data_IF_326763867049
#
_entry.id   IF_326763867049
#
_cell.length_a   1.000
_cell.length_b   1.000
_cell.length_c   1.000
_cell.angle_alpha   90.00
_cell.angle_beta   90.00
_cell.angle_gamma   90.00
#
_symmetry.space_group_name_H-M   'P 1'
#
loop_
_entity.id
_entity.type
_entity.pdbx_description
1 polymer ?
#
# COMPACT_ATOMS: atom_id res chain seq x y z
N UNK A 1 12.91 18.30 2.07
CA UNK A 1 12.11 17.37 2.53
C UNK A 1 12.51 16.14 2.74
N UNK A 2 13.58 15.66 3.06
CA UNK A 2 13.31 14.31 3.40
C UNK A 2 12.80 13.22 4.03
N UNK A 3 12.50 12.31 2.95
CA UNK A 3 11.83 10.97 3.14
C UNK A 3 11.71 10.75 4.67
N UNK A 4 13.10 10.66 5.16
CA UNK A 4 13.91 10.52 6.60
C UNK A 4 13.04 11.45 7.82
N UNK A 5 12.59 12.45 7.27
CA UNK A 5 12.07 13.40 8.08
C UNK A 5 10.62 12.98 8.44
N UNK A 6 9.75 12.52 7.64
CA UNK A 6 8.55 11.77 7.71
C UNK A 6 8.43 11.07 9.31
N UNK A 7 6.98 11.33 9.89
CA UNK A 7 6.87 11.38 11.76
C UNK A 7 6.64 9.79 11.35
N UNK A 8 5.74 9.38 10.16
CA UNK A 8 5.11 7.90 10.71
C UNK A 8 5.37 6.82 9.13
N UNK A 9 5.65 7.73 8.04
CA UNK A 9 5.85 7.21 7.06
C UNK A 9 7.45 6.80 6.38
N UNK A 10 7.42 5.77 5.97
CA UNK A 10 8.71 4.99 5.50
C UNK A 10 8.46 4.25 4.23
N UNK A 11 9.71 4.25 3.29
CA UNK A 11 9.94 3.58 1.89
C UNK A 11 10.84 3.09 1.86
N UNK A 12 10.44 1.67 0.94
CA UNK A 12 11.77 0.48 0.85
C UNK A 12 11.86 -0.65 1.87
N UNK A 13 10.91 -0.47 3.17
CA UNK A 13 11.19 -0.80 4.42
C UNK A 13 10.10 -1.12 5.47
N UNK A 14 9.92 -1.94 6.53
CA UNK A 14 8.95 -1.68 7.48
C UNK A 14 9.22 -0.86 8.15
N UNK A 15 8.20 -0.07 9.23
CA UNK A 15 7.98 0.43 10.22
C UNK A 15 8.67 -0.23 11.18
N UNK A 16 9.57 0.27 12.48
CA UNK A 16 10.44 -0.97 13.22
C UNK A 16 9.53 -1.59 13.45
N UNK A 17 8.68 -0.88 13.82
CA UNK A 17 7.19 -1.73 14.94
C UNK A 17 6.48 -2.48 14.38
N UNK A 18 5.84 -2.95 13.02
CA UNK A 18 5.28 -3.41 12.66
C UNK A 18 5.24 -4.76 12.48
N UNK A 19 7.54 -5.39 12.45
CA UNK A 19 7.91 -6.92 12.27
C UNK A 19 6.94 -7.80 13.52
N UNK A 20 6.73 -6.69 14.62
CA UNK A 20 5.76 -7.60 15.68
C UNK A 20 4.59 -8.05 15.43
N UNK A 21 3.79 -7.31 14.27
CA UNK A 21 2.73 -7.44 14.06
C UNK A 21 2.29 -8.30 12.66
N UNK A 22 3.33 -8.51 11.89
CA UNK A 22 2.85 -8.70 10.78
C UNK A 22 4.30 -9.12 10.43
N UNK A 23 4.42 -10.61 9.62
CA UNK A 23 5.32 -10.99 8.77
C UNK A 23 5.44 -11.02 7.43
N UNK A 24 6.60 -10.72 6.91
CA UNK A 24 6.37 -10.82 5.61
C UNK A 24 6.60 -12.11 4.88
N UNK A 25 5.92 -12.98 3.46
CA UNK A 25 6.30 -13.97 3.20
C UNK A 25 7.51 -14.13 2.18
N UNK A 26 8.38 -14.97 2.42
CA UNK A 26 9.82 -15.18 1.55
C UNK A 26 9.72 -14.29 -0.06
N UNK A 27 10.41 -13.22 -0.11
CA UNK A 27 10.66 -12.24 -1.45
C UNK A 27 9.73 -11.44 -1.14
N UNK A 28 8.52 -11.44 -0.46
CA UNK A 28 8.05 -10.29 0.05
C UNK A 28 8.39 -8.83 0.54
N UNK A 29 8.76 -7.62 -0.32
CA UNK A 29 9.42 -6.76 -0.04
C UNK A 29 8.62 -5.80 0.67
N UNK A 30 8.56 -4.83 1.35
CA UNK A 30 7.68 -3.18 1.89
C UNK A 30 7.72 -2.36 0.48
N UNK A 31 7.27 -1.69 0.28
CA UNK A 31 7.46 -0.76 -0.67
C UNK A 31 6.79 0.49 0.28
N UNK A 32 5.60 0.36 1.04
CA UNK A 32 5.38 1.67 1.89
C UNK A 32 5.09 0.89 3.04
N UNK A 33 5.43 1.76 4.43
CA UNK A 33 4.69 1.03 5.27
C UNK A 33 4.57 2.51 5.84
N UNK A 34 3.34 2.73 7.18
CA UNK A 34 3.25 3.72 8.13
C UNK A 34 2.88 3.18 9.31
N UNK A 35 3.25 3.43 10.54
CA UNK A 35 2.44 3.19 11.94
C UNK A 35 2.29 4.77 12.59
N UNK A 36 1.15 4.95 12.85
CA UNK A 36 0.61 5.62 13.44
C UNK A 36 0.20 5.63 15.04
N UNK A 37 0.33 4.49 15.22
CA UNK A 37 -0.03 3.71 16.26
C UNK A 37 -0.77 2.27 16.46
N UNK A 38 -0.54 1.16 18.13
CA UNK A 38 -0.64 0.36 17.92
C UNK A 38 -1.82 -0.51 17.45
N UNK A 39 -3.06 0.54 17.32
CA UNK A 39 -4.60 0.35 16.33
C UNK A 39 -4.24 1.05 15.27
N UNK A 40 -3.39 1.64 14.21
CA UNK A 40 -3.48 1.96 12.87
C UNK A 40 -1.97 2.74 12.41
N UNK A 41 -2.05 1.32 11.43
CA UNK A 41 -0.67 0.81 10.79
C UNK A 41 -1.10 0.02 9.50
N UNK A 42 -0.22 0.33 8.34
CA UNK A 42 -0.25 0.13 7.10
C UNK A 42 0.70 -0.49 6.19
N UNK A 43 0.52 -1.29 5.22
CA UNK A 43 2.01 -2.20 4.34
C UNK A 43 1.48 -1.76 3.22
N UNK A 44 1.91 -1.46 2.44
CA UNK A 44 1.87 -1.44 1.06
C UNK A 44 3.21 -2.70 0.92
N UNK A 45 3.06 -4.15 0.59
CA UNK A 45 4.09 -4.89 -0.07
C UNK A 45 4.08 -5.02 -1.71
N UNK A 46 4.94 -5.76 -2.11
CA UNK A 46 5.43 -6.18 -3.69
C UNK A 46 4.21 -7.66 -3.86
N UNK A 47 3.38 -8.08 -2.77
CA UNK A 47 2.32 -8.60 -3.02
C UNK A 47 0.90 -8.42 -2.12
N UNK A 48 0.78 -7.42 -0.96
CA UNK A 48 -0.42 -7.34 -1.05
C UNK A 48 -0.18 -5.41 -0.36
N UNK A 49 -2.16 -5.49 0.24
CA UNK A 49 -1.80 -4.04 1.05
C UNK A 49 -2.52 -4.64 2.40
N UNK A 50 -2.04 -4.55 3.49
CA UNK A 50 -2.45 -4.74 4.59
C UNK A 50 -2.74 -3.30 5.31
N UNK A 51 -3.56 -3.92 6.45
CA UNK A 51 -3.84 -2.78 6.98
C UNK A 51 -4.22 -3.08 8.60
N UNK A 52 -4.00 -2.41 9.23
CA UNK A 52 -4.51 -2.67 11.08
C UNK A 52 -4.98 -1.34 11.02
N UNK A 53 -6.52 -1.22 11.55
CA UNK A 53 -7.01 0.22 11.66
C UNK A 53 -8.52 -0.14 12.57
N UNK A 54 -8.77 0.46 13.81
CA UNK A 54 -9.71 -0.08 14.44
C UNK A 54 -9.61 -1.34 15.09
N UNK A 55 -8.78 -1.66 15.17
CA UNK A 55 -8.48 -3.08 15.91
C UNK A 55 -8.82 -4.21 15.01
N UNK A 56 -9.41 -4.25 13.73
CA UNK A 56 -9.07 -5.36 12.74
C UNK A 56 -8.04 -4.96 11.79
N UNK A 57 -7.29 -6.28 11.71
CA UNK A 57 -5.88 -6.58 10.13
C UNK A 57 -6.71 -7.13 9.42
N UNK A 58 -6.56 -6.56 7.95
CA UNK A 58 -7.31 -6.57 6.64
C UNK A 58 -6.12 -6.72 5.99
N UNK A 59 -6.54 -7.75 4.70
CA UNK A 59 -5.27 -7.63 3.55
C UNK A 59 -5.85 -7.75 2.33
N UNK A 60 -5.69 -6.87 1.31
CA UNK A 60 -6.04 -6.90 -0.08
C UNK A 60 -5.17 -6.86 -1.18
N UNK A 61 -5.72 -8.30 -2.01
CA UNK A 61 -5.05 -8.22 -3.32
C UNK A 61 -4.97 -7.31 -4.18
N UNK A 62 -4.10 -6.80 -4.60
CA UNK A 62 -3.56 -5.32 -5.67
C UNK A 62 -3.66 -6.04 -6.92
N UNK A 63 -3.56 -7.07 -7.06
CA UNK A 63 -3.04 -7.94 -8.35
C UNK A 63 -4.18 -7.70 -9.70
N UNK A 64 -5.57 -6.93 -9.22
CA UNK A 64 -6.18 -6.71 -10.30
C UNK A 64 -5.78 -4.79 -10.51
N UNK A 65 -4.96 -4.36 -10.04
CA UNK A 65 -5.25 -3.12 -9.86
C UNK A 65 -5.83 -2.87 -8.50
N UNK A 66 -5.63 -1.42 -8.40
CA UNK A 66 -6.43 -0.43 -6.92
C UNK A 66 -7.28 0.33 -7.66
N UNK A 67 -8.29 0.84 -7.00
CA UNK A 67 -8.97 2.25 -7.05
C UNK A 67 -8.94 2.65 -5.53
N UNK A 68 -7.91 4.05 -5.31
CA UNK A 68 -7.64 4.49 -4.55
C UNK A 68 -8.71 5.87 -4.15
N UNK A 69 -9.26 6.45 -3.06
CA UNK A 69 -9.58 7.40 -2.53
C UNK A 69 -8.59 7.82 -1.20
N UNK A 70 -8.23 8.95 -1.57
CA UNK A 70 -7.08 9.62 -0.64
C UNK A 70 -8.07 11.09 -0.28
N UNK A 71 -8.41 11.20 1.04
CA UNK A 71 -9.49 13.00 1.00
C UNK A 71 -8.42 14.26 1.26
N UNK A 72 -8.28 14.67 2.73
CA UNK A 72 -7.80 15.67 2.38
C UNK A 72 -6.06 15.23 2.64
N UNK A 73 -5.37 14.61 1.32
CA UNK A 73 -4.10 14.45 1.91
C UNK A 73 -3.23 15.44 1.59
N UNK A 74 -3.54 16.54 1.27
CA UNK A 74 -2.82 17.66 1.71
C UNK A 74 -2.83 18.65 2.68
N UNK A 75 -3.72 18.08 3.76
CA UNK A 75 -3.45 18.33 5.20
C UNK A 75 -3.78 19.12 5.33
N UNK A 76 -5.36 20.15 4.93
CA UNK A 76 -5.77 21.67 4.54
C UNK A 76 -6.38 21.48 6.26
N UNK A 77 -5.71 22.12 7.35
CA UNK A 77 -6.56 22.80 8.06
C UNK A 77 -5.75 22.14 9.26
N UNK A 78 -4.88 22.26 9.39
CA UNK A 78 -3.69 21.39 10.39
C UNK A 78 -3.52 20.32 10.32
N UNK A 79 -5.00 19.15 9.82
CA UNK A 79 -4.85 17.57 10.06
C UNK A 79 -3.90 16.93 9.27
N UNK A 80 -3.00 16.31 10.46
CA UNK A 80 -1.72 15.51 10.35
C UNK A 80 -1.70 14.26 9.74
N UNK A 81 -3.27 13.93 9.94
CA UNK A 81 -3.72 11.89 9.51
C UNK A 81 -5.20 12.45 8.69
N UNK A 82 -5.25 11.24 7.86
CA UNK A 82 -6.30 11.28 7.07
C UNK A 82 -6.83 9.71 7.04
N UNK A 83 -8.00 9.45 6.86
CA UNK A 83 -8.35 7.59 5.83
C UNK A 83 -8.76 7.69 4.60
N UNK A 84 -7.73 7.22 3.95
CA UNK A 84 -7.98 6.28 2.70
C UNK A 84 -8.37 5.43 2.37
N UNK A 85 -9.58 4.82 1.29
CA UNK A 85 -10.11 4.12 1.25
C UNK A 85 -9.50 3.10 -0.24
N UNK A 86 -8.97 2.19 -0.37
CA UNK A 86 -8.73 1.30 -0.97
C UNK A 86 -9.77 -0.14 -1.85
N UNK A 87 -9.84 0.04 -2.94
CA UNK A 87 -10.66 -1.26 -3.45
C UNK A 87 -10.09 -1.79 -4.59
N UNK A 88 -10.20 -3.18 -4.20
CA UNK A 88 -9.72 -4.11 -5.40
C UNK A 88 -11.04 -4.54 -6.53
N UNK A 89 -10.83 -4.98 -7.31
CA UNK A 89 -11.55 -5.48 -8.84
C UNK A 89 -12.56 -6.10 -7.99
N UNK A 90 -12.58 -7.11 -7.00
CA UNK A 90 -13.14 -8.20 -6.72
C UNK A 90 -14.08 -7.49 -5.37
N UNK A 91 -14.31 -6.81 -5.26
CA UNK A 91 -15.29 -5.73 -4.36
C UNK A 91 -14.47 -5.27 -2.95
N UNK A 92 -13.27 -5.75 -2.38
CA UNK A 92 -12.80 -6.33 -1.20
C UNK A 92 -12.63 -4.37 -1.23
N UNK A 93 -12.62 -3.75 0.10
CA UNK A 93 -12.04 -2.78 0.28
C UNK A 93 -11.57 -2.87 1.27
N UNK A 94 -10.12 -1.47 1.74
CA UNK A 94 -9.79 -1.30 2.50
C UNK A 94 -9.28 -0.39 3.28
N UNK A 95 -9.43 0.54 4.81
CA UNK A 95 -9.07 1.74 5.18
C UNK A 95 -7.78 1.89 5.40
N UNK A 96 -6.93 2.39 4.93
CA UNK A 96 -5.79 2.82 5.69
C UNK A 96 -5.79 4.45 6.28
N UNK A 97 -4.75 4.59 7.41
CA UNK A 97 -5.13 5.74 7.91
C UNK A 97 -3.49 6.46 8.06
N UNK A 98 -3.67 7.74 7.12
CA UNK A 98 -2.17 7.94 6.56
C UNK A 98 -1.32 9.51 6.88
N UNK A 99 -0.30 9.44 7.08
CA UNK A 99 0.24 11.07 7.02
C UNK A 99 -0.14 11.93 5.73
N UNK A 100 -0.80 12.90 6.02
CA UNK A 100 -0.69 14.34 5.33
C UNK A 100 0.33 14.86 5.19
N UNK A 101 -0.35 15.60 3.76
CA UNK A 101 0.98 16.79 3.29
C UNK A 101 2.01 15.93 2.49
N UNK A 102 3.15 15.93 2.70
CA UNK A 102 4.23 15.33 1.41
C UNK A 102 4.31 14.00 1.81
N UNK A 103 4.24 13.50 2.82
CA UNK A 103 4.42 11.85 3.29
C UNK A 103 3.30 11.29 2.46
N UNK A 104 1.96 11.64 2.18
CA UNK A 104 0.83 11.14 1.86
C UNK A 104 1.20 10.46 0.55
N UNK A 105 2.41 11.48 -0.25
CA UNK A 105 2.60 11.52 -1.84
C UNK A 105 2.84 9.55 -1.87
N UNK A 106 3.35 8.76 -0.31
CA UNK A 106 4.02 7.60 -0.92
C UNK A 106 2.85 6.58 -1.10
N UNK A 107 2.36 6.35 -0.03
CA UNK A 107 0.93 5.12 0.05
C UNK A 107 -0.01 5.99 -1.41
N UNK A 108 0.48 7.11 -2.10
CA UNK A 108 -0.47 7.83 -3.05
C UNK A 108 0.01 6.69 -4.46
N UNK A 109 1.02 7.24 -4.34
CA UNK A 109 1.80 6.53 -5.40
C UNK A 109 2.34 5.05 -5.49
N UNK A 110 2.73 4.58 -4.17
CA UNK A 110 2.29 3.00 -4.29
C UNK A 110 1.18 2.42 -4.49
N UNK A 111 -0.49 2.89 -4.00
CA UNK A 111 -1.58 2.92 -4.73
C UNK A 111 -1.49 2.79 -5.99
N UNK A 112 -1.54 3.89 -6.86
CA UNK A 112 -1.20 4.43 -8.44
C UNK A 112 -0.10 3.00 -9.24
N UNK A 113 0.97 2.95 -8.35
CA UNK A 113 1.93 1.58 -8.90
C UNK A 113 0.91 0.35 -9.53
N UNK A 114 0.05 -0.20 -8.41
CA UNK A 114 -1.13 -1.10 -8.57
C UNK A 114 -1.94 -1.31 -9.85
N UNK A 115 -2.49 0.23 -9.81
CA UNK A 115 -3.06 0.23 -11.22
C UNK A 115 -2.39 0.66 -11.78
N UNK A 116 -1.28 0.74 -12.45
CA UNK A 116 -0.19 1.70 -13.73
C UNK A 116 0.45 0.10 -14.18
N UNK A 117 1.01 -0.18 -13.04
CA UNK A 117 1.71 -1.55 -13.65
C UNK A 117 0.80 -2.77 -14.82
N UNK A 118 -0.12 -3.07 -13.93
CA UNK A 118 -0.80 -3.97 -15.02
C UNK A 118 -0.84 -4.07 -16.57
N UNK A 119 -1.06 -2.27 -16.96
CA UNK A 119 -1.53 -2.53 -18.11
C UNK A 119 -0.16 -2.56 -19.11
N UNK A 120 0.98 -2.53 -17.96
CA UNK A 120 2.60 -2.65 -18.82
C UNK A 120 3.29 -4.33 -18.56
N UNK A 121 2.98 -4.57 -17.44
CA UNK A 121 3.38 -6.10 -17.18
C UNK A 121 3.76 -6.86 -18.28
N UNK A 122 2.34 -6.75 -19.00
CA UNK A 122 2.95 -8.34 -19.77
C UNK A 122 3.62 -7.28 -21.35
N UNK A 123 3.77 -6.27 -21.38
CA UNK A 123 5.15 -5.58 -22.06
C UNK A 123 6.51 -5.80 -21.62
N UNK A 124 6.65 -6.20 -20.43
CA UNK A 124 7.81 -6.44 -19.73
C UNK A 124 8.21 -7.95 -19.38
N UNK A 125 7.41 -8.90 -19.58
CA UNK A 125 7.59 -9.99 -19.44
C UNK A 125 8.43 -10.86 -20.89
N UNK A 126 8.99 -11.98 -21.04
CA UNK A 126 9.05 -12.69 -22.33
C UNK A 126 7.20 -13.57 -22.43
N UNK A 127 7.98 -13.98 -23.48
CA UNK A 127 6.84 -14.91 -23.78
C UNK A 127 6.19 -16.12 -23.13
N UNK A 128 7.29 -17.16 -22.75
CA UNK A 128 7.08 -17.58 -21.34
C UNK A 128 6.69 -17.52 -20.12
N UNK A 129 7.01 -15.91 -19.97
CA UNK A 129 7.11 -15.50 -18.12
C UNK A 129 5.38 -15.16 -18.65
N UNK A 130 4.92 -14.39 -19.39
CA UNK A 130 3.70 -14.26 -20.31
C UNK A 130 2.14 -15.16 -20.10
N UNK A 131 3.00 -16.17 -20.70
CA UNK A 131 1.88 -17.30 -20.58
C UNK A 131 1.85 -17.97 -19.49
N UNK A 132 2.97 -17.87 -18.53
CA UNK A 132 2.65 -18.57 -16.98
C UNK A 132 1.97 -17.46 -16.11
N UNK A 133 1.95 -15.89 -16.53
CA UNK A 133 1.61 -15.29 -15.44
C UNK A 133 0.02 -15.29 -16.10
N UNK A 134 -0.57 -15.77 -17.22
CA UNK A 134 -1.94 -15.77 -17.57
C UNK A 134 -2.10 -17.03 -17.18
N UNK A 135 -1.74 -17.57 -16.74
CA UNK A 135 -2.13 -19.23 -16.73
C UNK A 135 -2.72 -19.40 -15.01
N UNK A 136 -1.64 -18.30 -14.31
CA UNK A 136 -2.10 -17.82 -12.95
C UNK A 136 -3.53 -17.28 -12.30
N UNK A 137 -3.61 -16.50 -13.03
CA UNK A 137 -5.03 -15.90 -13.35
C UNK A 137 -6.41 -16.45 -13.52
N UNK A 138 -6.50 -17.71 -13.76
CA UNK A 138 -7.49 -18.73 -13.40
C UNK A 138 -8.06 -19.37 -12.03
#
# INVERSE_FOLDING_TARGET
MDPEEWRFTRIGELHPEIPRCLSLEPEELAVVSAFLSPGSWYVFTTRRVVSHLDGETQSLDPSGGLREWFGNFKGIGEISCDVAILSAPSGARLRVEYETGKASMAPIYAARYWSQKHPILHKLLTTEERELYRSKRV
#
